data_IF_867179858563
#
_entry.id   IF_867179858563
#
_cell.length_a   1.000
_cell.length_b   1.000
_cell.length_c   1.000
_cell.angle_alpha   90.00
_cell.angle_beta   90.00
_cell.angle_gamma   90.00
#
_symmetry.space_group_name_H-M   'P 1'
#
loop_
_entity.id
_entity.type
_entity.pdbx_description
1 polymer ?
#
# COMPACT_ATOMS: atom_id res chain seq x y z
N UNK A 1 -27.80 -6.10 -11.72
CA UNK A 1 -26.19 -6.20 -11.76
C UNK A 1 -26.09 -6.88 -10.53
N UNK A 2 -25.61 -7.83 -10.26
CA UNK A 2 -24.88 -7.94 -8.93
C UNK A 2 -23.37 -7.04 -8.86
N UNK A 3 -23.17 -6.79 -7.89
CA UNK A 3 -22.23 -5.71 -7.83
C UNK A 3 -20.99 -6.42 -7.10
N UNK A 4 -20.27 -8.13 -7.50
CA UNK A 4 -19.63 -8.13 -6.71
C UNK A 4 -18.00 -7.66 -7.00
N UNK A 5 -17.88 -6.78 -6.32
CA UNK A 5 -16.75 -6.68 -5.80
C UNK A 5 -15.50 -7.41 -6.11
N UNK A 6 -14.94 -7.30 -6.49
CA UNK A 6 -13.85 -9.13 -6.18
C UNK A 6 -13.34 -8.89 -4.69
N UNK A 7 -13.63 -9.81 -4.45
CA UNK A 7 -13.24 -10.38 -2.74
C UNK A 7 -11.80 -10.61 -2.38
N UNK A 8 -11.25 -9.45 -2.63
CA UNK A 8 -9.97 -9.18 -2.37
C UNK A 8 -9.58 -9.54 -0.87
N UNK A 9 -8.91 -10.52 -0.69
CA UNK A 9 -8.60 -10.55 0.61
C UNK A 9 -7.42 -9.47 1.35
N UNK A 10 -7.84 -8.86 2.20
CA UNK A 10 -7.19 -8.17 2.78
C UNK A 10 -6.44 -9.39 4.21
N UNK A 11 -4.65 -8.17 3.64
CA UNK A 11 -3.98 -9.34 5.37
C UNK A 11 -4.16 -8.23 6.26
N UNK A 12 -3.53 -8.78 7.40
CA UNK A 12 -3.12 -7.31 8.95
C UNK A 12 -1.62 -7.63 8.12
N UNK A 13 -0.69 -6.37 8.48
CA UNK A 13 0.45 -5.67 8.28
C UNK A 13 1.26 -7.27 8.71
N UNK A 14 1.49 -7.82 9.76
CA UNK A 14 1.96 -8.40 10.09
C UNK A 14 2.30 -10.32 9.13
N UNK A 15 1.21 -10.22 8.66
CA UNK A 15 1.24 -11.40 7.81
C UNK A 15 1.54 -11.21 6.53
N UNK A 16 1.65 -9.68 6.48
CA UNK A 16 2.04 -9.26 4.89
C UNK A 16 3.07 -9.22 4.84
N UNK A 17 4.38 -9.02 5.97
CA UNK A 17 5.59 -8.71 6.16
C UNK A 17 6.07 -9.84 6.25
N UNK A 18 5.82 -10.62 6.62
CA UNK A 18 5.98 -12.33 6.57
C UNK A 18 6.07 -13.02 5.77
N UNK A 19 5.03 -12.57 4.52
CA UNK A 19 5.15 -13.12 3.44
C UNK A 19 6.06 -12.68 2.42
N UNK A 20 6.56 -11.21 2.29
CA UNK A 20 7.36 -10.13 1.94
C UNK A 20 8.50 -10.82 2.46
N UNK A 21 9.01 -10.95 3.31
CA UNK A 21 10.22 -11.78 3.67
C UNK A 21 10.73 -13.06 3.95
N UNK A 22 9.55 -13.86 3.62
CA UNK A 22 9.67 -15.17 2.81
C UNK A 22 9.67 -14.90 1.40
N UNK A 23 9.70 -14.37 0.75
CA UNK A 23 9.86 -13.41 -0.55
C UNK A 23 8.91 -14.27 -1.00
N UNK A 24 7.53 -14.39 -0.87
CA UNK A 24 6.00 -15.10 -1.41
C UNK A 24 5.51 -13.62 -1.61
N UNK A 25 5.50 -12.91 -1.45
CA UNK A 25 5.08 -11.47 -2.11
C UNK A 25 6.14 -10.27 -2.07
N UNK A 26 5.31 -9.70 -3.63
CA UNK A 26 6.63 -8.55 -3.46
C UNK A 26 5.76 -7.32 -2.48
N UNK A 27 7.03 -6.45 -2.28
CA UNK A 27 6.27 -4.83 -2.01
C UNK A 27 5.05 -4.56 -2.55
N UNK A 28 5.05 -4.67 -4.41
CA UNK A 28 3.66 -4.07 -4.81
C UNK A 28 2.25 -5.47 -4.12
N UNK A 29 2.78 -6.46 -3.98
CA UNK A 29 1.77 -6.93 -3.40
C UNK A 29 1.21 -6.98 -1.63
N UNK A 30 2.42 -6.35 -1.76
CA UNK A 30 1.81 -6.17 0.18
C UNK A 30 1.15 -4.61 0.34
N UNK A 31 1.30 -3.53 -0.62
CA UNK A 31 0.24 -2.47 -0.85
C UNK A 31 -1.23 -2.88 -1.29
N UNK A 32 -1.10 -3.82 -2.03
CA UNK A 32 -2.64 -4.27 -3.21
C UNK A 32 -3.34 -5.18 -2.08
N UNK A 33 -2.73 -6.24 -1.06
CA UNK A 33 -3.60 -6.61 0.26
C UNK A 33 -3.95 -6.22 1.38
N UNK A 34 -3.49 -4.81 1.59
CA UNK A 34 -3.04 -3.98 2.74
C UNK A 34 -4.64 -3.47 3.03
N UNK A 35 -4.82 -2.48 2.19
CA UNK A 35 -6.17 -2.55 1.79
C UNK A 35 -7.24 -2.03 0.68
N UNK A 36 -8.19 -1.57 0.98
CA UNK A 36 -9.00 -0.87 -0.53
C UNK A 36 -8.55 0.46 -0.90
N UNK A 37 -8.06 1.37 0.22
CA UNK A 37 -7.68 2.55 0.30
C UNK A 37 -6.28 2.93 -0.40
N UNK A 38 -5.20 1.18 0.16
CA UNK A 38 -3.95 1.83 0.02
C UNK A 38 -3.74 1.50 -1.21
N UNK A 39 -4.65 0.04 -2.07
CA UNK A 39 -4.30 -0.03 -3.22
C UNK A 39 -5.03 1.22 -4.36
N UNK A 40 -5.75 1.26 -4.14
CA UNK A 40 -6.71 2.45 -4.67
C UNK A 40 -5.60 3.84 -5.23
N UNK A 41 -4.96 4.42 -3.77
CA UNK A 41 -4.18 5.39 -3.92
C UNK A 41 -2.78 4.74 -4.59
N UNK A 42 -2.21 3.90 -4.06
CA UNK A 42 -1.04 3.26 -4.64
C UNK A 42 -1.13 3.19 -6.57
N UNK A 43 -2.54 2.89 -6.59
CA UNK A 43 -2.87 3.04 -8.21
C UNK A 43 -3.17 4.31 -8.77
N UNK A 44 -3.19 5.14 -8.11
CA UNK A 44 -3.33 6.71 -8.64
C UNK A 44 -2.39 7.36 -8.49
N UNK A 45 -1.52 6.91 -7.49
CA UNK A 45 0.14 7.69 -7.49
C UNK A 45 1.01 7.16 -8.66
N UNK A 46 0.50 5.70 -9.01
CA UNK A 46 1.28 5.48 -10.20
C UNK A 46 1.28 6.05 -11.23
N UNK A 47 -0.49 6.11 -11.48
CA UNK A 47 -0.88 6.62 -13.25
C UNK A 47 -1.08 7.77 -13.08
N UNK A 48 -0.83 8.67 -11.86
CA UNK A 48 -0.91 10.21 -12.22
C UNK A 48 0.70 10.53 -12.18
N UNK A 49 1.79 9.66 -11.80
CA UNK A 49 3.48 9.96 -12.28
C UNK A 49 3.52 9.46 -13.42
N UNK A 50 2.75 8.46 -14.11
CA UNK A 50 3.53 7.49 -15.13
C UNK A 50 4.03 6.23 -14.74
N UNK A 51 4.59 6.17 -13.18
CA UNK A 51 5.37 5.22 -12.64
C UNK A 51 4.63 3.69 -12.94
N UNK A 52 5.60 2.88 -13.12
CA UNK A 52 5.23 1.47 -13.16
C UNK A 52 4.99 0.76 -11.61
N UNK A 53 3.80 -0.10 -11.29
CA UNK A 53 3.78 -1.01 -9.96
C UNK A 53 4.71 -1.97 -9.92
N UNK A 54 5.79 -1.50 -9.48
CA UNK A 54 6.96 -2.28 -9.30
C UNK A 54 7.31 -2.02 -7.66
N UNK A 55 8.36 -2.73 -7.07
CA UNK A 55 8.70 -2.96 -5.50
C UNK A 55 9.50 -1.82 -4.80
N UNK A 56 10.06 -1.13 -5.78
CA UNK A 56 10.94 0.01 -5.82
C UNK A 56 9.71 1.61 -5.47
N UNK A 57 9.02 1.32 -6.19
CA UNK A 57 7.87 2.10 -6.04
C UNK A 57 6.46 1.91 -5.03
N UNK A 58 6.21 1.06 -4.74
CA UNK A 58 5.34 0.43 -3.62
C UNK A 58 6.25 0.61 -1.87
N UNK A 59 8.05 0.53 -1.97
CA UNK A 59 8.24 1.35 -1.64
C UNK A 59 8.38 2.63 -0.82
N UNK A 60 8.39 3.17 -2.08
CA UNK A 60 8.55 4.73 -1.61
C UNK A 60 7.31 5.63 -1.18
N UNK A 61 6.14 4.38 -1.86
CA UNK A 61 4.44 4.70 -1.42
C UNK A 61 4.52 4.67 0.09
N UNK A 62 5.25 3.40 0.53
CA UNK A 62 5.10 2.61 2.10
C UNK A 62 5.90 4.10 2.75
N UNK A 63 6.65 4.48 2.47
CA UNK A 63 7.45 5.66 3.48
C UNK A 63 7.15 6.70 3.59
N UNK A 64 6.07 7.46 2.11
CA UNK A 64 5.58 8.66 1.99
C UNK A 64 4.19 8.51 2.78
N UNK A 65 3.57 7.39 3.08
CA UNK A 65 2.37 7.01 3.71
C UNK A 65 2.77 7.31 5.72
N UNK A 66 4.25 6.58 6.00
CA UNK A 66 5.14 6.66 7.20
C UNK A 66 5.32 8.23 7.41
N UNK A 67 5.94 9.30 6.17
CA UNK A 67 6.41 10.36 6.42
C UNK A 67 5.00 11.39 6.86
N UNK A 68 4.03 11.29 5.80
CA UNK A 68 2.51 11.65 6.04
C UNK A 68 1.88 11.79 7.85
N UNK A 69 2.24 10.12 8.35
CA UNK A 69 1.80 9.98 9.45
C UNK A 69 2.77 10.75 10.58
N UNK A 70 3.95 10.46 10.65
CA UNK A 70 5.23 11.77 11.42
C UNK A 70 4.46 12.97 11.46
N UNK A 71 4.36 13.42 10.05
CA UNK A 71 3.88 15.00 9.59
C UNK A 71 3.13 14.99 10.33
N UNK A 72 1.75 14.18 10.49
CA UNK A 72 1.07 14.75 11.46
C UNK A 72 0.13 14.35 12.62
N UNK A 73 1.35 13.56 13.29
CA UNK A 73 1.67 13.64 14.81
C UNK A 73 2.54 14.84 15.20
N UNK A 74 3.08 15.48 14.38
CA UNK A 74 3.97 16.87 14.75
C UNK A 74 3.32 17.81 14.71
N UNK A 75 2.20 18.05 13.54
CA UNK A 75 1.26 19.16 13.43
C UNK A 75 0.21 18.77 14.61
N UNK A 76 -0.11 18.34 15.20
CA UNK A 76 -0.88 17.94 16.32
C UNK A 76 -0.15 17.90 17.69
N UNK A 77 1.19 18.27 17.85
CA UNK A 77 1.58 18.48 19.24
C UNK A 77 2.01 20.15 19.08
N UNK A 78 1.70 20.97 18.19
CA UNK A 78 2.08 21.99 17.45
C UNK A 78 1.15 23.49 18.38
#
# INVERSE_FOLDING_TARGET
MSNSKPNHKYYPEEVLIDLVQRGVFSWVDYVLHYSEEWREDFTDFCRQRGMTMNDRNALAYIAFREDLLEDAMQEGLA
#
